data_IF_820714007493
#
_entry.id   IF_820714007493
#
_cell.length_a   1.000
_cell.length_b   1.000
_cell.length_c   1.000
_cell.angle_alpha   90.00
_cell.angle_beta   90.00
_cell.angle_gamma   90.00
#
_symmetry.space_group_name_H-M   'P 1'
#
loop_
_entity.id
_entity.type
_entity.pdbx_description
1 polymer ?
#
# COMPACT_ATOMS: atom_id res chain seq x y z
N UNK A 1 -4.63 -0.01 -69.98
CA UNK A 1 -4.75 0.46 -68.84
C UNK A 1 -5.77 -0.17 -68.02
N UNK A 2 -4.84 -1.10 -67.38
CA UNK A 2 -5.76 -1.71 -65.31
C UNK A 2 -4.52 -2.15 -64.85
N UNK A 3 -4.56 -1.10 -63.57
CA UNK A 3 -3.30 -0.71 -62.62
C UNK A 3 -3.95 -1.44 -61.83
N UNK A 4 -2.86 -2.46 -61.11
CA UNK A 4 -3.52 -3.81 -60.62
C UNK A 4 -2.77 -3.42 -58.95
N UNK A 5 -3.69 -3.02 -58.04
CA UNK A 5 -3.62 -2.55 -56.86
C UNK A 5 -3.15 -3.64 -55.96
N UNK A 6 -1.94 -4.09 -56.01
CA UNK A 6 -1.23 -4.98 -54.57
C UNK A 6 -0.37 -4.41 -53.40
N UNK A 7 -1.61 -4.35 -52.40
CA UNK A 7 -0.90 -3.41 -51.25
C UNK A 7 -1.09 -4.68 -50.09
N UNK A 8 0.32 -5.30 -49.91
CA UNK A 8 0.83 -6.35 -48.81
C UNK A 8 0.81 -5.26 -47.81
N UNK A 9 0.09 -5.19 -47.17
CA UNK A 9 0.33 -4.31 -45.74
C UNK A 9 1.60 -5.53 -44.78
N UNK A 10 2.82 -4.95 -44.88
CA UNK A 10 3.77 -6.03 -44.07
C UNK A 10 3.25 -5.39 -41.88
N UNK A 11 2.66 -6.71 -41.60
CA UNK A 11 2.63 -6.52 -40.76
C UNK A 11 3.79 -7.01 -39.99
N UNK A 12 4.95 -5.55 -39.14
CA UNK A 12 5.31 -5.69 -38.53
C UNK A 12 5.08 -7.42 -37.36
N UNK A 13 5.55 -8.21 -37.88
CA UNK A 13 5.61 -9.35 -36.85
C UNK A 13 6.33 -9.38 -35.75
N UNK A 14 5.40 -8.68 -34.52
CA UNK A 14 5.97 -8.85 -33.19
C UNK A 14 6.21 -9.94 -32.97
N UNK A 15 7.33 -10.36 -32.31
CA UNK A 15 8.21 -11.64 -32.18
C UNK A 15 7.47 -12.36 -30.97
N UNK A 16 6.56 -12.77 -30.73
CA UNK A 16 6.22 -13.53 -29.27
C UNK A 16 7.18 -14.34 -28.88
N UNK A 17 7.52 -13.72 -27.22
CA UNK A 17 8.39 -14.26 -26.59
C UNK A 17 9.71 -14.05 -26.81
N UNK A 18 10.31 -12.66 -26.48
CA UNK A 18 11.22 -11.58 -26.67
C UNK A 18 11.34 -11.21 -25.26
N UNK A 19 12.35 -11.71 -24.14
CA UNK A 19 12.36 -10.83 -22.81
C UNK A 19 12.95 -9.52 -23.52
N UNK A 20 12.44 -8.18 -22.48
CA UNK A 20 13.12 -7.06 -22.40
C UNK A 20 13.97 -6.91 -21.73
N UNK A 21 14.45 -7.27 -20.72
CA UNK A 21 15.73 -7.10 -19.89
C UNK A 21 16.27 -8.69 -20.01
N UNK A 22 18.02 -8.04 -19.97
CA UNK A 22 19.14 -9.03 -20.30
C UNK A 22 19.65 -8.89 -19.35
N UNK A 23 19.38 -8.81 -17.79
CA UNK A 23 19.79 -8.94 -16.84
C UNK A 23 18.77 -8.49 -15.61
N UNK A 24 19.46 -9.36 -14.20
CA UNK A 24 18.01 -9.49 -13.20
C UNK A 24 17.77 -8.17 -12.60
N UNK A 25 16.78 -7.58 -12.33
CA UNK A 25 17.02 -6.24 -11.42
C UNK A 25 18.00 -5.61 -10.66
N UNK A 26 18.39 -4.44 -10.08
CA UNK A 26 19.42 -4.13 -9.43
C UNK A 26 18.72 -2.87 -8.88
N UNK A 27 18.86 -3.03 -7.32
CA UNK A 27 18.33 -2.18 -6.36
C UNK A 27 19.29 -1.46 -6.21
N UNK A 28 18.78 0.23 -5.41
CA UNK A 28 19.98 1.26 -5.15
C UNK A 28 19.95 1.38 -3.76
N UNK A 29 20.88 1.87 -3.38
CA UNK A 29 21.73 1.75 -1.96
C UNK A 29 20.58 2.56 -0.98
N UNK A 30 19.22 2.98 -1.37
CA UNK A 30 18.82 3.85 -0.48
C UNK A 30 17.71 3.75 -1.43
N UNK A 31 16.35 3.16 -1.15
CA UNK A 31 14.89 3.00 -1.70
C UNK A 31 13.86 3.09 -0.54
N UNK A 32 12.66 3.94 -1.04
CA UNK A 32 11.40 3.63 -0.31
C UNK A 32 10.25 2.89 -1.12
N UNK A 33 10.02 2.02 -1.07
CA UNK A 33 8.86 1.10 -1.89
C UNK A 33 7.44 0.30 -0.38
N UNK A 34 6.64 0.22 -1.48
CA UNK A 34 5.44 0.05 -0.74
C UNK A 34 4.65 -1.48 -1.65
N UNK A 35 3.77 -2.37 -1.01
CA UNK A 35 3.22 -3.41 -1.69
C UNK A 35 2.72 -4.08 -0.54
N UNK A 36 2.03 -5.26 -0.76
CA UNK A 36 1.63 -6.23 0.16
C UNK A 36 2.13 -7.47 -0.09
N UNK A 37 2.75 -8.05 1.08
CA UNK A 37 2.70 -9.62 1.57
C UNK A 37 1.45 -10.63 1.45
N UNK A 38 1.73 -11.10 1.19
CA UNK A 38 0.51 -12.27 0.69
C UNK A 38 1.24 -13.82 1.29
N UNK A 39 0.56 -14.30 2.08
CA UNK A 39 0.74 -15.69 2.90
C UNK A 39 -0.67 -16.39 2.53
N UNK A 40 -0.42 -16.90 1.00
CA UNK A 40 -1.77 -17.87 1.14
C UNK A 40 -2.25 -19.29 2.13
N UNK A 41 -1.65 -19.81 2.29
CA UNK A 41 -1.84 -20.12 3.09
C UNK A 41 -2.89 -20.08 4.67
N UNK A 42 -2.94 -19.05 5.38
CA UNK A 42 -3.54 -17.99 6.21
C UNK A 42 -4.06 -17.10 5.84
N UNK A 43 -4.62 -17.25 4.29
CA UNK A 43 -4.92 -16.11 3.52
C UNK A 43 -4.88 -14.84 4.01
N UNK A 44 -3.90 -14.19 4.74
CA UNK A 44 -3.20 -12.85 4.96
C UNK A 44 -2.63 -11.96 3.91
N UNK A 45 -3.05 -10.76 3.63
CA UNK A 45 -2.54 -10.05 3.00
C UNK A 45 -2.25 -8.69 3.55
N UNK A 46 -1.18 -8.33 3.64
CA UNK A 46 0.01 -7.50 4.77
C UNK A 46 0.47 -6.69 3.92
N UNK A 47 -0.23 -5.12 3.75
CA UNK A 47 0.18 -3.87 3.40
C UNK A 47 1.50 -3.29 4.29
N UNK A 48 2.78 -2.94 3.01
CA UNK A 48 4.02 -2.61 4.17
C UNK A 48 4.20 -1.47 3.29
N UNK A 49 4.85 -0.70 4.12
CA UNK A 49 5.72 0.91 3.81
C UNK A 49 6.93 0.50 4.04
N UNK A 50 8.05 0.67 3.55
CA UNK A 50 9.49 0.43 3.79
C UNK A 50 10.49 0.98 3.03
N UNK A 51 11.46 2.13 4.26
CA UNK A 51 12.14 2.88 4.04
C UNK A 51 13.92 2.16 4.23
N UNK A 52 14.41 2.09 3.22
CA UNK A 52 15.57 1.69 3.25
C UNK A 52 16.69 2.34 3.15
N UNK A 53 17.72 2.70 3.73
CA UNK A 53 19.28 3.78 3.51
C UNK A 53 20.11 2.81 3.89
N UNK A 54 21.04 2.21 2.78
CA UNK A 54 22.38 2.04 3.23
C UNK A 54 23.59 2.56 3.62
N UNK A 55 23.34 3.60 3.04
CA UNK A 55 24.58 4.80 3.69
C UNK A 55 24.36 5.40 5.07
N UNK A 56 23.20 5.98 5.54
CA UNK A 56 22.89 5.51 7.16
C UNK A 56 22.80 4.82 7.68
N UNK A 57 22.73 3.49 7.04
CA UNK A 57 22.64 2.03 8.01
C UNK A 57 21.09 2.73 8.55
N UNK A 58 20.03 2.21 8.05
CA UNK A 58 19.11 2.77 8.80
C UNK A 58 18.05 2.33 7.53
N UNK A 59 16.91 1.35 8.51
CA UNK A 59 15.74 0.95 7.84
C UNK A 59 14.69 1.20 8.76
N UNK A 60 13.18 1.51 8.14
CA UNK A 60 11.88 1.43 8.36
C UNK A 60 10.72 0.72 7.77
N UNK A 61 10.05 -0.80 8.44
CA UNK A 61 9.03 -1.15 7.65
C UNK A 61 7.74 -0.90 8.91
N UNK A 62 7.01 -0.13 7.99
CA UNK A 62 5.40 -0.21 8.48
C UNK A 62 3.98 -1.23 7.84
N UNK A 63 3.83 -1.94 8.85
CA UNK A 63 3.07 -2.84 8.54
C UNK A 63 1.67 -2.65 9.22
N UNK A 64 0.40 -3.08 8.02
CA UNK A 64 -0.69 -2.41 8.65
C UNK A 64 -1.19 -1.43 8.40
N UNK A 65 -0.46 -0.98 7.66
CA UNK A 65 -1.12 0.78 7.75
C UNK A 65 -0.25 1.44 8.75
N UNK A 66 0.92 1.23 9.38
CA UNK A 66 1.67 1.74 10.26
C UNK A 66 0.75 1.26 11.78
N UNK A 67 0.25 0.71 12.07
CA UNK A 67 0.09 0.23 13.44
C UNK A 67 1.12 -0.84 13.99
N UNK A 68 1.84 -1.46 13.23
CA UNK A 68 3.17 -1.99 13.38
C UNK A 68 4.50 -1.39 13.22
N UNK A 69 5.52 -1.05 13.76
CA UNK A 69 6.52 -0.94 12.66
C UNK A 69 7.92 -1.29 13.16
N UNK A 70 8.62 -1.59 12.50
CA UNK A 70 10.07 -2.07 12.78
C UNK A 70 11.18 -0.85 12.33
N UNK A 71 11.80 -0.97 13.09
CA UNK A 71 13.16 0.59 13.14
C UNK A 71 14.25 -0.63 12.96
N UNK A 72 15.34 -0.54 11.98
CA UNK A 72 16.36 -0.94 12.82
C UNK A 72 17.58 0.23 12.12
N UNK A 73 18.25 0.43 13.27
CA UNK A 73 19.29 1.55 12.93
C UNK A 73 20.70 0.92 13.26
N UNK A 74 21.73 0.27 12.90
CA UNK A 74 23.13 -0.18 12.06
C UNK A 74 24.19 0.83 12.80
N UNK A 75 23.64 2.20 12.46
CA UNK A 75 25.09 2.94 12.30
C UNK A 75 24.78 3.84 13.95
N UNK A 76 23.90 4.00 14.92
CA UNK A 76 23.87 4.63 15.67
C UNK A 76 24.56 3.91 17.11
N UNK A 77 24.66 2.62 17.59
CA UNK A 77 25.17 2.01 18.54
C UNK A 77 25.73 0.84 17.88
N UNK A 78 27.06 0.47 18.75
CA UNK A 78 27.97 -0.15 19.16
C UNK A 78 28.58 -1.46 17.70
N UNK A 79 26.99 -2.18 18.22
CA UNK A 79 26.21 -3.28 17.74
C UNK A 79 25.07 -2.83 16.82
N UNK A 80 24.29 -2.15 16.48
CA UNK A 80 22.96 -1.66 16.24
C UNK A 80 21.75 -1.87 17.10
N UNK A 81 20.50 -1.63 16.90
CA UNK A 81 19.44 -1.15 17.75
C UNK A 81 18.07 -1.35 16.73
N UNK A 82 17.40 -2.63 17.52
CA UNK A 82 16.23 -3.16 16.33
C UNK A 82 15.12 -2.37 17.20
N UNK A 83 13.98 -1.77 16.82
CA UNK A 83 12.61 -1.45 17.41
C UNK A 83 11.61 -1.71 17.02
N UNK A 84 10.69 -2.45 17.68
CA UNK A 84 9.44 -2.85 17.25
C UNK A 84 8.57 -1.96 17.54
N UNK A 85 7.55 -1.11 17.19
CA UNK A 85 6.51 -0.60 17.70
C UNK A 85 5.21 -1.80 17.63
N UNK A 86 4.58 -2.18 18.68
CA UNK A 86 3.37 -2.51 17.86
C UNK A 86 1.95 -2.36 19.39
N UNK A 87 0.47 -2.45 19.53
CA UNK A 87 -0.25 -2.63 20.03
C UNK A 87 -0.07 -3.79 20.69
N UNK A 88 0.00 -4.19 22.15
CA UNK A 88 -0.05 -5.31 22.90
C UNK A 88 -0.92 -6.13 23.61
N UNK A 89 -2.58 -6.65 23.87
CA UNK A 89 -2.74 -6.61 24.40
C UNK A 89 -2.84 -8.10 25.31
N UNK A 90 -3.13 -7.04 26.95
CA UNK A 90 -2.79 -8.26 27.95
C UNK A 90 -3.73 -8.17 28.67
N UNK A 91 -3.79 -8.94 29.80
CA UNK A 91 -5.26 -9.35 31.03
C UNK A 91 -5.93 -7.97 31.30
N UNK A 92 -4.76 -6.53 31.37
CA UNK A 92 -5.44 -5.31 31.42
C UNK A 92 -5.60 -4.33 31.02
N UNK A 93 -4.69 -4.26 29.64
CA UNK A 93 -4.64 -3.34 28.53
C UNK A 93 -4.97 -3.99 27.34
N UNK A 94 -5.87 -3.24 26.77
CA UNK A 94 -6.71 -3.98 24.99
C UNK A 94 -5.39 -2.71 24.36
N UNK A 95 -4.78 -3.38 23.57
CA UNK A 95 -4.28 -2.82 22.21
C UNK A 95 -3.21 -1.51 22.47
N UNK A 96 -2.19 -1.38 23.55
CA UNK A 96 -1.62 -0.45 24.34
C UNK A 96 -0.31 -0.86 23.15
N UNK A 97 0.02 -0.17 22.75
CA UNK A 97 1.37 0.21 21.88
C UNK A 97 2.79 0.45 23.01
N UNK A 98 3.10 -1.11 22.52
CA UNK A 98 4.34 -0.81 23.20
C UNK A 98 5.48 -1.09 22.63
N UNK A 99 7.05 -0.48 22.89
CA UNK A 99 8.64 -0.63 22.18
C UNK A 99 8.45 -1.65 23.03
N UNK A 100 9.19 -2.44 21.50
CA UNK A 100 9.99 -3.62 22.04
C UNK A 100 11.36 -3.24 21.79
N UNK A 101 12.20 -3.46 22.14
CA UNK A 101 14.11 -2.69 21.83
C UNK A 101 14.89 -4.20 22.05
N UNK A 102 15.86 -4.51 21.25
CA UNK A 102 16.64 -5.20 20.71
C UNK A 102 18.11 -4.59 20.49
N UNK A 103 18.97 -4.78 21.40
CA UNK A 103 20.54 -3.82 21.01
C UNK A 103 21.09 -5.45 20.40
N UNK A 104 22.25 -4.67 19.28
CA UNK A 104 23.04 -6.00 19.63
C UNK A 104 23.43 -6.09 20.11
N UNK A 105 24.63 -7.05 19.93
CA UNK A 105 26.13 -8.23 21.10
C UNK A 105 27.04 -7.80 19.75
N UNK A 106 28.21 -7.85 20.34
CA UNK A 106 29.32 -8.57 19.45
C UNK A 106 29.26 -9.75 18.32
N UNK A 107 28.82 -10.95 18.78
CA UNK A 107 28.30 -11.78 18.20
C UNK A 107 26.87 -12.06 17.27
N UNK A 108 26.38 -10.99 17.42
CA UNK A 108 24.83 -10.82 17.09
C UNK A 108 24.24 -8.95 16.88
N UNK A 109 25.45 -8.66 15.00
CA UNK A 109 24.92 -7.64 15.26
C UNK A 109 23.65 -6.85 14.43
N UNK A 110 23.31 -6.12 14.87
CA UNK A 110 21.78 -6.09 14.23
C UNK A 110 21.93 -5.37 12.88
N UNK A 111 21.63 -5.88 11.50
CA UNK A 111 21.78 -5.64 10.33
C UNK A 111 20.18 -4.63 10.17
N UNK A 112 20.50 -3.62 9.24
CA UNK A 112 19.27 -3.22 8.19
C UNK A 112 18.91 -4.14 7.38
N UNK A 113 17.17 -4.19 7.62
CA UNK A 113 16.18 -5.23 6.71
C UNK A 113 15.71 -4.33 5.62
N UNK A 114 16.26 -5.17 4.50
CA UNK A 114 15.51 -5.12 3.08
C UNK A 114 14.35 -5.85 3.02
N UNK A 115 13.46 -5.10 2.36
CA UNK A 115 12.53 -5.76 1.96
C UNK A 115 12.48 -6.01 -0.04
N UNK A 116 13.21 -5.51 -0.49
CA UNK A 116 13.88 -6.01 -1.91
C UNK A 116 14.61 -7.35 -1.64
N UNK A 117 14.21 -8.35 -2.45
CA UNK A 117 15.37 -9.40 -2.45
C UNK A 117 16.64 -9.38 -3.51
N UNK A 118 17.75 -9.73 -2.92
CA UNK A 118 18.72 -9.75 -3.81
C UNK A 118 18.49 -10.41 -4.81
N UNK A 119 18.49 -9.86 -5.91
CA UNK A 119 18.20 -10.87 -7.26
C UNK A 119 19.73 -11.09 -7.93
N UNK A 120 20.59 -10.59 -7.40
CA UNK A 120 22.34 -11.15 -8.21
C UNK A 120 22.33 -12.15 -9.04
N UNK A 121 21.90 -13.59 -8.08
CA UNK A 121 21.96 -14.81 -8.61
C UNK A 121 20.63 -15.12 -9.67
N UNK A 122 19.84 -14.23 -9.89
CA UNK A 122 18.68 -14.92 -10.65
C UNK A 122 19.08 -15.29 -11.83
N UNK A 123 18.41 -15.97 -12.91
CA UNK A 123 18.58 -16.27 -14.13
C UNK A 123 17.37 -15.82 -14.98
N UNK A 124 17.80 -15.14 -15.94
CA UNK A 124 16.41 -15.13 -17.09
C UNK A 124 15.97 -16.09 -18.08
N UNK A 125 15.28 -16.75 -17.49
CA UNK A 125 14.11 -17.80 -17.95
C UNK A 125 13.33 -17.71 -19.56
N UNK A 126 12.86 -16.55 -19.50
CA UNK A 126 11.74 -15.57 -20.25
C UNK A 126 10.70 -14.75 -20.37
N UNK A 127 9.67 -15.14 -20.98
CA UNK A 127 8.31 -13.76 -20.34
C UNK A 127 7.60 -14.96 -20.45
N UNK A 128 6.44 -14.39 -19.11
CA UNK A 128 5.64 -14.91 -18.70
C UNK A 128 4.06 -13.92 -18.45
N UNK A 129 3.07 -14.39 -19.18
CA UNK A 129 1.93 -13.12 -18.26
C UNK A 129 1.59 -13.59 -16.60
N UNK A 130 1.77 -12.70 -16.78
CA UNK A 130 1.20 -12.16 -14.53
C UNK A 130 0.34 -11.29 -14.44
N UNK A 131 -0.49 -11.15 -14.14
CA UNK A 131 -1.74 -10.03 -13.81
C UNK A 131 -2.12 -9.41 -15.00
N UNK A 132 -2.04 -10.07 -16.05
CA UNK A 132 -2.12 -9.42 -17.67
C UNK A 132 -1.38 -8.75 -17.87
N UNK A 133 -0.14 -8.59 -17.78
CA UNK A 133 0.69 -8.16 -18.12
C UNK A 133 2.11 -9.22 -18.90
N UNK A 134 2.90 -9.06 -19.83
CA UNK A 134 3.95 -9.86 -20.17
C UNK A 134 5.05 -9.22 -19.10
N UNK A 135 5.57 -10.50 -18.67
CA UNK A 135 6.70 -9.80 -17.46
C UNK A 135 7.80 -10.82 -18.03
N UNK A 136 8.73 -10.25 -17.59
CA UNK A 136 10.05 -11.24 -17.73
C UNK A 136 10.24 -12.14 -16.36
N UNK A 137 10.45 -13.24 -16.59
CA UNK A 137 10.41 -14.72 -15.89
C UNK A 137 11.68 -14.70 -15.23
N UNK A 138 12.35 -13.96 -13.95
CA UNK A 138 13.75 -14.89 -13.72
C UNK A 138 13.35 -15.79 -12.82
N UNK A 139 14.36 -16.91 -12.82
CA UNK A 139 14.62 -18.14 -11.86
C UNK A 139 15.56 -18.04 -11.12
N UNK A 140 15.99 -18.61 -9.66
CA UNK A 140 16.74 -18.92 -8.99
C UNK A 140 16.60 -20.18 -9.03
N UNK A 141 17.15 -21.58 -8.94
CA UNK A 141 17.09 -22.74 -8.59
C UNK A 141 18.03 -23.02 -7.58
N UNK A 142 17.10 -23.58 -6.33
CA UNK A 142 18.55 -24.53 -5.39
C UNK A 142 18.47 -25.56 -5.05
N UNK A 143 19.38 -27.06 -5.66
CA UNK A 143 19.54 -28.12 -5.27
C UNK A 143 20.29 -28.07 -4.20
N UNK A 144 19.29 -28.26 -3.07
CA UNK A 144 19.74 -28.74 -1.34
C UNK A 144 18.43 -29.71 -1.30
N UNK A 145 18.96 -30.86 -1.36
CA UNK A 145 17.84 -32.20 -0.84
C UNK A 145 16.41 -32.28 -0.53
N UNK A 146 15.66 -31.32 -0.58
CA UNK A 146 13.89 -30.84 -1.34
C UNK A 146 14.32 -29.62 -2.22
N UNK A 147 13.66 -29.91 -3.30
CA UNK A 147 13.63 -28.97 -4.50
C UNK A 147 13.11 -27.67 -4.01
N UNK A 148 14.37 -26.87 -4.38
CA UNK A 148 13.80 -25.44 -3.99
C UNK A 148 13.97 -24.27 -5.21
N UNK A 149 12.46 -23.39 -5.34
CA UNK A 149 12.29 -22.74 -6.81
C UNK A 149 12.22 -21.25 -6.22
N UNK A 150 12.77 -20.34 -6.24
CA UNK A 150 12.20 -18.64 -6.45
C UNK A 150 12.24 -18.61 -7.67
N UNK A 151 10.91 -17.80 -7.90
CA UNK A 151 10.84 -17.24 -8.82
C UNK A 151 10.52 -15.48 -9.07
N UNK A 152 11.36 -15.13 -9.66
CA UNK A 152 10.96 -13.37 -9.60
C UNK A 152 10.32 -12.88 -11.02
N UNK A 153 9.06 -12.33 -11.09
CA UNK A 153 9.08 -11.71 -12.01
C UNK A 153 9.33 -10.04 -11.96
N UNK A 154 9.89 -9.63 -13.48
CA UNK A 154 10.29 -8.31 -13.30
C UNK A 154 9.95 -7.99 -14.74
N UNK A 155 8.99 -6.65 -14.69
CA UNK A 155 8.74 -5.83 -15.61
C UNK A 155 9.43 -4.72 -16.11
N UNK A 156 9.85 -4.30 -17.16
CA UNK A 156 10.82 -2.90 -17.65
C UNK A 156 9.76 -2.34 -18.67
N UNK A 157 9.03 -1.08 -17.77
CA UNK A 157 8.12 -0.49 -18.64
C UNK A 157 9.73 0.98 -19.65
N UNK A 158 9.02 0.98 -21.10
CA UNK A 158 9.67 1.68 -21.74
C UNK A 158 10.10 3.21 -21.06
N UNK A 159 9.35 3.75 -20.11
CA UNK A 159 9.03 5.33 -20.08
C UNK A 159 9.81 4.70 -18.45
N UNK A 160 10.62 6.02 -17.21
CA UNK A 160 11.37 6.33 -16.35
C UNK A 160 10.36 6.05 -15.36
N UNK A 161 8.61 5.80 -15.64
CA UNK A 161 7.68 5.78 -14.31
C UNK A 161 7.37 4.84 -14.61
N UNK A 162 7.33 3.73 -13.07
CA UNK A 162 6.31 2.53 -13.09
C UNK A 162 6.81 1.39 -12.90
N UNK A 163 7.79 0.95 -12.27
CA UNK A 163 8.52 -0.73 -11.68
C UNK A 163 6.74 -1.00 -11.07
N UNK A 164 5.55 -2.16 -11.94
CA UNK A 164 5.14 -2.88 -11.46
C UNK A 164 5.18 -4.01 -11.01
N UNK A 165 5.20 -4.90 -9.98
CA UNK A 165 5.00 -6.19 -9.84
C UNK A 165 5.82 -6.92 -10.00
N UNK A 166 6.83 -6.96 -9.08
CA UNK A 166 7.90 -8.25 -8.54
C UNK A 166 7.11 -8.68 -7.38
N UNK A 167 6.60 -10.13 -8.49
CA UNK A 167 5.72 -11.06 -7.56
C UNK A 167 6.92 -12.29 -7.31
N UNK A 168 7.62 -12.18 -6.03
CA UNK A 168 8.38 -13.37 -5.66
C UNK A 168 7.83 -14.52 -5.28
N UNK A 169 7.71 -15.70 -5.75
CA UNK A 169 7.59 -16.79 -5.18
C UNK A 169 8.59 -17.63 -4.00
N UNK A 170 8.75 -17.93 -2.84
CA UNK A 170 9.64 -18.66 -2.18
C UNK A 170 8.55 -19.11 -1.28
N UNK A 171 9.09 -20.41 -1.27
CA UNK A 171 9.02 -21.60 -0.05
C UNK A 171 10.51 -21.65 0.87
N UNK A 172 9.96 -20.70 1.99
CA UNK A 172 11.47 -20.81 2.86
C UNK A 172 11.63 -21.27 4.32
N UNK A 173 12.55 -21.95 4.68
CA UNK A 173 12.79 -22.83 5.55
C UNK A 173 14.46 -22.27 5.94
N UNK A 174 13.84 -21.69 7.41
CA UNK A 174 15.21 -21.10 8.20
C UNK A 174 16.57 -20.39 7.68
N UNK A 175 16.35 -19.56 6.95
CA UNK A 175 17.47 -18.18 7.09
C UNK A 175 17.11 -17.15 6.09
N UNK A 176 15.66 -17.37 4.91
CA UNK A 176 15.21 -16.35 4.31
C UNK A 176 14.05 -15.86 4.88
N UNK A 177 14.13 -15.02 6.20
CA UNK A 177 12.88 -14.72 6.57
C UNK A 177 12.95 -13.07 6.29
N UNK A 178 12.50 -12.96 5.17
CA UNK A 178 11.83 -10.71 4.96
C UNK A 178 11.28 -11.47 5.73
N UNK A 179 11.02 -10.68 6.64
CA UNK A 179 10.08 -9.56 7.33
C UNK A 179 9.82 -10.50 8.69
N UNK A 180 10.79 -11.86 8.46
CA UNK A 180 10.49 -12.56 9.94
C UNK A 180 9.46 -13.47 9.71
N UNK A 181 8.87 -13.82 8.14
CA UNK A 181 7.94 -14.60 8.13
C UNK A 181 8.47 -16.40 8.04
N UNK A 182 7.82 -16.12 9.19
CA UNK A 182 7.88 -18.65 9.15
C UNK A 182 7.01 -19.24 8.41
N UNK A 183 6.76 -19.05 7.27
CA UNK A 183 5.95 -19.36 6.36
C UNK A 183 6.48 -19.79 4.89
N UNK A 184 6.61 -21.17 4.75
CA UNK A 184 6.38 -22.03 3.51
C UNK A 184 6.47 -21.60 1.81
N UNK A 185 5.62 -20.59 2.30
CA UNK A 185 5.07 -19.89 1.00
C UNK A 185 4.38 -18.34 1.21
N UNK A 186 4.84 -17.16 0.80
CA UNK A 186 4.39 -16.34 0.73
C UNK A 186 4.88 -15.44 -0.62
N UNK A 187 4.09 -14.83 -1.16
CA UNK A 187 4.40 -13.40 -2.28
C UNK A 187 4.56 -12.21 -1.90
N UNK A 188 5.27 -11.38 -2.23
CA UNK A 188 5.30 -10.01 -2.15
C UNK A 188 5.06 -9.21 -3.90
N UNK A 189 3.53 -8.71 -3.66
CA UNK A 189 3.42 -7.68 -4.54
C UNK A 189 3.77 -6.53 -4.29
N UNK A 190 4.48 -5.54 -5.43
CA UNK A 190 4.85 -4.38 -5.12
C UNK A 190 4.56 -2.87 -5.69
N UNK A 191 4.23 -2.33 -5.40
CA UNK A 191 2.91 -0.96 -6.35
C UNK A 191 4.26 0.09 -6.09
N UNK A 192 5.09 0.65 -5.73
CA UNK A 192 5.29 1.11 -5.97
C UNK A 192 7.65 1.22 -5.59
N UNK A 193 8.29 1.68 -6.21
CA UNK A 193 9.50 1.76 -5.72
C UNK A 193 10.16 3.53 -6.38
N UNK A 194 10.65 4.45 -5.58
CA UNK A 194 11.33 5.22 -5.65
C UNK A 194 12.84 5.42 -5.04
N UNK A 195 14.05 6.18 -5.31
CA UNK A 195 15.26 6.13 -4.58
C UNK A 195 15.94 7.74 -4.25
N UNK A 196 14.77 8.39 -4.02
CA UNK A 196 14.77 9.18 -3.66
C UNK A 196 15.48 9.91 -2.19
N UNK A 197 15.99 10.18 -1.87
CA UNK A 197 16.65 11.43 -0.47
C UNK A 197 15.49 10.71 0.65
N UNK A 198 15.58 10.16 1.54
CA UNK A 198 15.02 9.90 3.12
C UNK A 198 15.02 10.66 4.35
N UNK A 199 14.44 11.71 4.38
CA UNK A 199 14.64 12.43 5.70
C UNK A 199 14.49 11.82 6.73
N UNK A 200 15.29 12.57 7.23
CA UNK A 200 16.26 12.02 8.58
C UNK A 200 14.64 11.32 9.86
N UNK A 201 14.04 12.36 9.84
CA UNK A 201 12.78 12.29 10.84
C UNK A 201 11.74 11.21 10.63
N UNK A 202 12.16 10.64 9.41
CA UNK A 202 11.19 8.83 8.97
C UNK A 202 11.81 7.39 10.15
N UNK A 203 13.06 7.72 10.40
CA UNK A 203 13.63 7.29 10.79
C UNK A 203 13.85 7.05 12.72
N UNK A 204 12.97 8.71 13.14
CA UNK A 204 13.12 9.20 14.00
C UNK A 204 11.53 8.35 14.78
N UNK A 205 11.81 8.31 16.32
CA UNK A 205 10.72 7.26 16.66
C UNK A 205 9.64 8.60 17.13
N UNK A 206 8.39 8.28 16.46
CA UNK A 206 7.48 9.10 17.22
C UNK A 206 7.51 10.62 16.70
N UNK A 207 8.20 11.66 15.91
CA UNK A 207 8.36 12.77 15.84
C UNK A 207 6.93 13.26 15.48
N UNK A 208 6.05 13.16 14.42
CA UNK A 208 4.42 13.43 14.86
C UNK A 208 3.81 13.50 15.92
N UNK A 209 4.01 12.59 16.37
CA UNK A 209 3.60 12.72 18.09
C UNK A 209 3.34 13.29 19.10
N UNK A 210 4.61 14.13 19.46
CA UNK A 210 4.86 15.01 19.91
C UNK A 210 4.40 15.95 19.51
N UNK A 211 4.40 16.56 18.19
CA UNK A 211 3.66 17.79 17.52
C UNK A 211 2.36 17.42 17.77
N UNK A 212 1.57 16.48 17.26
CA UNK A 212 0.38 16.25 17.26
C UNK A 212 -0.26 16.45 18.50
N UNK A 213 0.72 16.12 19.91
CA UNK A 213 0.45 15.88 21.29
C UNK A 213 0.49 18.09 21.72
N UNK A 214 1.73 18.50 21.15
CA UNK A 214 1.22 20.24 21.38
C UNK A 214 0.34 20.70 20.37
N UNK A 215 0.12 20.16 19.39
CA UNK A 215 -1.67 21.04 18.68
C UNK A 215 -2.59 20.23 19.49
N UNK A 216 -2.91 19.39 19.68
CA UNK A 216 -4.09 19.12 20.44
C UNK A 216 -4.04 20.09 21.69
N UNK A 217 -3.01 19.68 22.57
CA UNK A 217 -2.83 20.63 23.94
C UNK A 217 -2.90 22.31 23.35
N UNK A 218 -2.68 22.95 22.52
CA UNK A 218 -2.73 23.82 22.03
C UNK A 218 -4.38 24.63 21.74
N UNK A 219 -5.01 23.82 20.94
CA UNK A 219 -6.40 23.79 20.49
C UNK A 219 -7.42 23.16 21.59
N UNK A 220 -6.92 22.54 22.51
CA UNK A 220 -8.09 21.82 23.50
C UNK A 220 -8.61 23.69 24.23
N UNK A 221 -7.47 24.66 23.81
CA UNK A 221 -7.84 25.93 24.57
C UNK A 221 -8.57 26.59 23.79
N UNK A 222 -9.59 26.21 22.87
CA UNK A 222 -10.39 26.95 21.29
C UNK A 222 -11.39 26.70 21.79
N UNK A 223 -11.61 25.60 22.66
CA UNK A 223 -13.49 25.31 23.33
C UNK A 223 -14.02 25.05 21.57
N UNK A 224 -14.09 25.17 20.73
CA UNK A 224 -15.35 24.48 19.57
C UNK A 224 -15.26 22.95 19.18
N UNK A 225 -14.10 22.27 19.53
CA UNK A 225 -13.77 20.93 19.26
C UNK A 225 -13.11 20.21 20.06
N UNK A 226 -13.02 19.09 20.53
CA UNK A 226 -11.95 18.35 21.16
C UNK A 226 -11.19 17.55 20.12
N UNK A 227 -9.98 17.35 20.42
CA UNK A 227 -8.97 16.35 20.06
C UNK A 227 -8.43 15.52 20.79
N UNK A 228 -8.07 14.73 19.84
CA UNK A 228 -7.71 13.24 20.80
C UNK A 228 -6.26 12.72 20.09
N UNK A 229 -5.69 11.81 20.94
CA UNK A 229 -4.42 11.13 20.28
C UNK A 229 -5.03 9.85 19.22
N UNK A 230 -5.16 9.67 17.85
CA UNK A 230 -5.51 8.64 17.35
C UNK A 230 -4.53 8.03 16.31
N UNK A 231 -4.45 7.03 15.41
CA UNK A 231 -3.56 6.18 14.87
C UNK A 231 -3.33 6.84 13.55
N UNK A 232 -3.61 8.09 13.99
CA UNK A 232 -2.48 9.03 12.69
C UNK A 232 -1.83 10.00 13.12
N UNK A 233 -1.52 9.97 14.92
CA UNK A 233 -1.04 11.19 15.67
C UNK A 233 0.15 11.33 15.11
N UNK A 234 1.22 10.11 14.86
CA UNK A 234 2.32 10.00 14.63
C UNK A 234 3.22 9.95 13.34
N UNK A 235 1.71 10.50 12.37
CA UNK A 235 2.14 10.61 10.75
C UNK A 235 2.36 12.29 10.43
N UNK A 236 3.49 12.39 10.02
CA UNK A 236 3.48 13.83 9.29
C UNK A 236 2.77 14.11 8.23
N UNK A 237 2.35 15.52 7.88
CA UNK A 237 1.77 16.09 6.85
C UNK A 237 1.73 15.81 5.77
N UNK A 238 3.02 15.15 5.13
CA UNK A 238 3.37 14.67 3.95
C UNK A 238 2.65 12.80 3.61
N UNK A 239 3.01 12.20 5.27
CA UNK A 239 2.12 10.74 5.31
C UNK A 239 0.86 11.03 5.54
N UNK A 240 0.55 12.06 6.08
CA UNK A 240 -1.11 12.04 6.08
C UNK A 240 -1.56 12.67 4.18
N UNK A 241 -1.40 13.44 3.67
CA UNK A 241 -1.61 13.60 2.51
C UNK A 241 -1.25 12.72 1.14
N UNK A 242 -0.73 11.35 1.48
CA UNK A 242 -0.12 10.71 0.89
C UNK A 242 -1.32 9.61 1.48
N UNK A 243 -2.18 9.48 2.56
CA UNK A 243 -3.39 8.72 3.01
C UNK A 243 -4.33 8.86 2.67
N UNK A 244 -4.47 10.52 2.54
CA UNK A 244 -5.96 10.84 2.35
C UNK A 244 -6.21 10.34 1.07
N UNK A 245 -5.47 10.33 0.02
CA UNK A 245 -5.73 10.20 -1.11
C UNK A 245 -6.47 10.82 -2.18
N UNK A 246 -6.72 12.42 -2.31
CA UNK A 246 -7.69 13.51 -2.31
C UNK A 246 -6.62 13.82 -3.62
N UNK A 247 -7.21 13.96 -4.91
CA UNK A 247 -6.38 15.02 -5.88
C UNK A 247 -7.89 15.75 -6.74
N UNK A 248 -8.33 16.99 -6.65
CA UNK A 248 -8.88 18.12 -7.21
C UNK A 248 -8.44 17.78 -8.44
N UNK A 249 -8.92 17.39 -9.15
CA UNK A 249 -8.74 17.76 -10.98
C UNK A 249 -8.80 18.99 -11.57
N UNK A 250 -9.42 19.98 -10.51
CA UNK A 250 -9.73 21.33 -11.17
C UNK A 250 -10.95 21.29 -12.41
N UNK A 251 -11.00 20.55 -12.82
CA UNK A 251 -12.08 20.08 -13.90
C UNK A 251 -13.69 19.97 -13.26
N UNK A 252 -14.39 20.32 -13.84
CA UNK A 252 -15.75 19.76 -14.27
C UNK A 252 -15.84 18.54 -14.38
N UNK A 253 -16.64 17.49 -13.38
CA UNK A 253 -16.61 16.50 -14.09
C UNK A 253 -17.35 15.64 -14.85
N UNK A 254 -18.07 16.86 -15.44
CA UNK A 254 -19.30 16.98 -16.51
C UNK A 254 -20.65 16.15 -15.86
N UNK A 255 -20.46 15.69 -14.62
CA UNK A 255 -21.85 14.82 -13.54
C UNK A 255 -23.30 15.69 -14.18
N UNK A 256 -24.03 15.10 -14.46
CA UNK A 256 -25.48 15.56 -14.48
C UNK A 256 -25.60 16.18 -13.10
N UNK A 257 -26.09 16.94 -13.21
CA UNK A 257 -26.46 17.69 -11.49
C UNK A 257 -27.95 16.46 -11.18
N UNK A 258 -28.22 16.23 -10.22
CA UNK A 258 -29.19 15.45 -9.36
C UNK A 258 -30.37 16.08 -9.37
N UNK A 259 -31.66 15.49 -10.23
CA UNK A 259 -32.98 16.23 -10.59
C UNK A 259 -33.63 16.34 -9.43
N UNK A 260 -33.40 17.83 -8.06
CA UNK A 260 -34.05 17.53 -6.97
C UNK A 260 -34.82 19.05 -7.36
N UNK A 261 -35.64 19.56 -6.58
CA UNK A 261 -36.61 20.63 -6.91
C UNK A 261 -36.65 20.88 -5.24
N UNK A 262 -35.48 21.79 -4.89
CA UNK A 262 -35.60 22.36 -3.76
C UNK A 262 -36.27 23.58 -3.04
N UNK A 263 -37.38 23.35 -3.82
CA UNK A 263 -38.55 24.67 -3.03
C UNK A 263 -39.48 23.31 -3.09
N UNK A 264 -39.49 22.30 -3.19
CA UNK A 264 -40.51 20.86 -2.95
C UNK A 264 -40.04 20.23 -1.57
N UNK A 265 -38.84 20.52 -0.96
CA UNK A 265 -37.79 20.05 -0.11
C UNK A 265 -38.02 21.27 1.33
N UNK A 266 -37.94 21.87 1.16
CA UNK A 266 -37.76 23.38 2.16
C UNK A 266 -38.80 23.42 3.49
N UNK A 267 -40.23 22.68 3.05
CA UNK A 267 -41.27 23.08 4.43
C UNK A 267 -41.46 21.96 5.39
N UNK A 268 -40.44 20.65 5.09
CA UNK A 268 -40.68 19.79 6.37
C UNK A 268 -39.06 19.02 6.58
N UNK A 269 -38.30 20.00 7.41
CA UNK A 269 -37.05 19.65 7.07
C UNK A 269 -37.39 19.92 8.72
N UNK A 270 -37.07 19.06 9.92
CA UNK A 270 -37.05 18.82 11.11
C UNK A 270 -35.50 18.87 11.57
N UNK A 271 -35.34 20.23 12.49
CA UNK A 271 -34.63 20.87 12.92
C UNK A 271 -32.94 19.87 13.61
N UNK A 272 -33.00 18.40 13.83
CA UNK A 272 -32.03 17.46 13.85
C UNK A 272 -32.63 16.17 13.59
N UNK A 273 -31.32 16.08 12.29
CA UNK A 273 -32.25 15.00 11.47
C UNK A 273 -30.87 13.63 11.53
N UNK A 274 -30.88 12.75 12.03
CA UNK A 274 -29.70 11.46 11.85
C UNK A 274 -30.19 10.64 11.50
N UNK A 275 -29.66 10.02 10.38
CA UNK A 275 -29.53 8.86 9.67
C UNK A 275 -29.56 7.73 10.13
N UNK A 276 -28.48 7.42 11.83
CA UNK A 276 -28.08 6.45 12.09
C UNK A 276 -28.99 5.89 13.12
N UNK A 277 -30.03 6.35 13.50
CA UNK A 277 -30.89 6.38 14.37
C UNK A 277 -32.11 5.89 13.71
N UNK A 278 -32.53 5.97 12.64
CA UNK A 278 -33.63 4.97 11.29
C UNK A 278 -32.40 3.87 11.26
N UNK A 279 -31.50 4.04 11.34
CA UNK A 279 -30.74 2.48 11.03
C UNK A 279 -30.25 2.78 9.46
N UNK A 280 -29.84 3.77 8.95
CA UNK A 280 -29.72 3.96 7.41
C UNK A 280 -28.46 3.80 7.36
N UNK A 281 -27.39 3.79 8.13
CA UNK A 281 -26.27 4.01 8.38
C UNK A 281 -24.95 2.70 8.46
N UNK A 282 -24.27 2.34 8.03
CA UNK A 282 -23.40 0.79 8.11
C UNK A 282 -22.30 1.49 9.28
N UNK A 283 -21.65 0.68 9.73
CA UNK A 283 -21.14 0.32 10.70
C UNK A 283 -19.62 0.95 10.39
N UNK A 284 -19.00 2.07 11.06
CA UNK A 284 -17.46 2.74 10.54
C UNK A 284 -16.47 1.88 9.51
N UNK A 285 -16.30 2.15 8.69
CA UNK A 285 -15.22 1.48 8.47
C UNK A 285 -13.68 1.93 8.07
N UNK A 286 -12.77 1.23 7.67
CA UNK A 286 -11.39 1.87 7.42
C UNK A 286 -10.99 2.08 6.21
N UNK A 287 -10.64 2.86 5.31
CA UNK A 287 -10.57 3.49 4.52
C UNK A 287 -9.30 2.92 3.91
N UNK A 288 -7.76 2.90 4.66
CA UNK A 288 -6.38 2.77 4.61
C UNK A 288 -6.04 3.97 4.24
N UNK A 289 -5.94 4.22 2.41
CA UNK A 289 -5.04 4.95 1.59
C UNK A 289 -6.52 5.52 0.28
N UNK A 290 -7.86 5.18 0.78
CA UNK A 290 -8.58 5.23 -0.51
C UNK A 290 -10.07 6.12 0.12
N UNK A 291 -9.95 7.54 0.21
CA UNK A 291 -11.63 7.72 0.42
C UNK A 291 -12.85 7.50 -0.09
N UNK A 292 -12.12 7.99 -1.53
CA UNK A 292 -13.98 8.21 -2.42
C UNK A 292 -14.47 7.15 -2.70
N UNK A 293 -14.29 5.76 -2.69
CA UNK A 293 -15.26 4.71 -2.94
C UNK A 293 -16.29 4.62 -1.62
N UNK A 294 -15.88 5.25 -0.04
CA UNK A 294 -16.49 4.81 0.90
C UNK A 294 -17.30 6.00 1.30
N UNK A 295 -17.52 7.44 0.30
CA UNK A 295 -18.49 8.52 0.35
C UNK A 295 -19.37 7.43 -0.61
N UNK A 296 -18.98 7.58 -2.04
CA UNK A 296 -19.91 6.97 -3.01
C UNK A 296 -21.02 5.31 -2.35
N UNK A 297 -19.84 4.86 -1.44
CA UNK A 297 -20.91 3.73 -1.13
C UNK A 297 -21.82 4.06 0.07
N UNK A 298 -21.44 4.81 0.97
CA UNK A 298 -22.30 4.87 2.17
C UNK A 298 -23.52 5.76 1.63
N UNK A 299 -23.40 6.48 0.42
CA UNK A 299 -24.83 7.26 0.03
C UNK A 299 -25.67 5.90 -0.42
N UNK A 300 -24.56 4.94 -1.33
CA UNK A 300 -25.93 4.24 -1.98
C UNK A 300 -26.57 2.78 -1.46
N UNK A 301 -25.72 3.08 0.05
CA UNK A 301 -26.11 1.68 1.17
C UNK A 301 -27.19 3.20 1.74
N UNK A 302 -27.40 4.02 1.80
CA UNK A 302 -28.71 4.74 2.61
C UNK A 302 -30.51 4.62 1.57
N UNK A 303 -29.17 5.29 0.37
CA UNK A 303 -30.88 5.08 -0.71
C UNK A 303 -30.90 3.81 -1.20
N UNK A 304 -30.33 2.71 -0.65
CA UNK A 304 -30.95 1.39 -0.89
C UNK A 304 -31.80 1.23 0.31
N UNK A 305 -31.36 1.38 1.44
CA UNK A 305 -31.88 1.28 2.91
C UNK A 305 -33.74 1.88 2.35
N UNK A 306 -33.36 3.14 2.40
CA UNK A 306 -35.12 3.93 1.78
C UNK A 306 -35.94 2.99 1.24
N UNK A 307 -35.33 2.55 -0.17
CA UNK A 307 -35.88 2.04 -1.28
C UNK A 307 -36.60 0.64 -1.04
N UNK A 308 -35.89 -0.38 -0.26
CA UNK A 308 -35.98 -1.51 -0.04
C UNK A 308 -36.67 -1.85 1.91
N UNK A 309 -37.52 -0.71 1.99
CA UNK A 309 -37.98 -1.12 2.99
C UNK A 309 -37.27 -0.92 4.48
N UNK A 310 -36.04 -0.58 4.68
CA UNK A 310 -35.26 -0.89 5.73
C UNK A 310 -34.03 -1.93 5.65
N UNK A 311 -34.22 -2.31 4.38
CA UNK A 311 -32.64 -3.64 4.24
C UNK A 311 -32.12 -2.91 4.47
N UNK A 312 -30.67 -2.94 5.21
CA UNK A 312 -29.99 -2.08 4.99
C UNK A 312 -28.47 -3.21 4.91
N UNK A 313 -27.88 -2.58 3.54
CA UNK A 313 -26.94 -3.91 2.86
C UNK A 313 -25.78 -3.10 2.79
N UNK A 314 -24.54 -4.25 3.60
CA UNK A 314 -22.84 -3.56 3.18
C UNK A 314 -22.40 -4.02 1.53
N UNK A 315 -22.02 -2.52 1.14
CA UNK A 315 -21.82 -2.77 -0.15
C UNK A 315 -20.28 -2.95 -0.42
N UNK A 316 -19.53 -3.43 -1.38
CA UNK A 316 -18.29 -3.17 -1.62
C UNK A 316 -17.36 -2.19 -2.09
N UNK A 317 -16.36 -1.48 -1.16
CA UNK A 317 -15.95 -0.16 -1.73
C UNK A 317 -14.57 -0.70 -2.23
N UNK A 318 -14.29 -2.11 -2.65
CA UNK A 318 -13.55 -3.11 -3.66
C UNK A 318 -13.99 -3.00 -5.12
N UNK A 319 -15.17 -2.99 -5.71
CA UNK A 319 -16.00 -3.26 -6.80
C UNK A 319 -15.68 -1.84 -7.38
N UNK A 320 -15.75 -0.78 -6.68
CA UNK A 320 -15.82 0.63 -7.24
C UNK A 320 -14.42 0.81 -7.47
N UNK A 321 -13.55 0.67 -6.54
CA UNK A 321 -11.93 0.68 -6.79
C UNK A 321 -11.22 -0.27 -8.32
N UNK A 322 -11.80 -1.25 -8.35
CA UNK A 322 -11.18 -2.13 -9.23
C UNK A 322 -12.21 -2.27 -10.66
N UNK A 323 -13.86 -1.81 -10.68
CA UNK A 323 -14.63 -1.59 -12.22
C UNK A 323 -14.45 -0.44 -12.84
N UNK A 324 -14.57 0.58 -11.95
CA UNK A 324 -15.02 1.84 -12.19
C UNK A 324 -13.97 2.99 -12.87
N UNK A 325 -12.71 2.27 -13.85
CA UNK A 325 -11.99 2.98 -14.63
C UNK A 325 -12.10 3.29 -15.32
N UNK A 326 -13.34 2.76 -16.25
CA UNK A 326 -13.88 3.48 -17.48
C UNK A 326 -14.55 4.77 -17.44
N UNK A 327 -15.04 4.66 -15.89
CA UNK A 327 -15.67 6.11 -15.63
C UNK A 327 -14.68 7.41 -15.49
N UNK A 328 -13.36 7.07 -15.83
CA UNK A 328 -12.44 8.42 -15.48
C UNK A 328 -12.33 7.94 -13.43
N UNK A 329 -12.19 7.33 -12.70
CA UNK A 329 -11.90 6.84 -11.49
C UNK A 329 -10.44 6.00 -11.77
N UNK A 330 -9.62 6.29 -10.35
CA UNK A 330 -7.98 6.06 -10.40
C UNK A 330 -7.25 5.02 -9.56
N UNK A 331 -8.82 4.59 -9.15
CA UNK A 331 -8.49 3.51 -7.76
C UNK A 331 -8.71 4.47 -6.65
N UNK A 332 -6.88 3.88 -6.30
CA UNK A 332 -6.07 4.42 -4.98
C UNK A 332 -4.79 4.97 -5.53
N UNK A 333 -4.93 5.45 -6.85
CA UNK A 333 -3.76 5.70 -7.68
C UNK A 333 -3.78 7.63 -7.74
N UNK A 334 -4.61 7.67 -7.24
CA UNK A 334 -5.26 9.26 -7.23
C UNK A 334 -3.34 10.45 -7.22
N UNK A 335 -2.49 9.95 -6.93
CA UNK A 335 -1.38 10.03 -6.82
C UNK A 335 0.09 10.08 -7.69
N UNK A 336 -0.18 9.74 -8.57
CA UNK A 336 0.64 10.02 -9.67
C UNK A 336 0.38 10.89 -11.29
N UNK A 337 0.82 11.88 -10.86
CA UNK A 337 0.93 12.61 -12.82
C UNK A 337 3.03 12.33 -12.61
#
# INVERSE_FOLDING_TARGET
MEVGYGNSLKFLTWKKNQAFATKPPRWDATYITKGILYIPYVEIAEPFFAWYDKNTRRSRIDYYGGMVKTYQSAGEDQYGTSLKLAPVTNKNELNKVTCLQLNGTADNRIQIQSVLPNASDFQLVGTETFLRLVCDKFRLGETIEKKRMSILYGYAAKSHLTIPVLGYLYPCVTKCALLGSHYDHYYLDYDSYEHDDIPNVIFELDPGKQQSLRFIQSKSRAQLYALAISHLADKTDEELKAIRGFRSSGVYNTGKPFPYDVSKLTDQISDQYDWRLYGAVTPVKDQSVCCWSFGTIGHIEGAYFLKNGGNLVRLSQQALIDCSWQYGNNGCRENRN
#
